data_IF_383717490075
#
_entry.id   IF_383717490075
#
_cell.length_a   1.000
_cell.length_b   1.000
_cell.length_c   1.000
_cell.angle_alpha   90.00
_cell.angle_beta   90.00
_cell.angle_gamma   90.00
#
_symmetry.space_group_name_H-M   'P 1'
#
loop_
_entity.id
_entity.type
_entity.pdbx_description
1 polymer ?
#
# COMPACT_ATOMS: atom_id res chain seq x y z
N UNK A 1 13.80 -21.96 -5.86
CA UNK A 1 14.28 -21.10 -6.22
C UNK A 1 13.34 -20.26 -5.73
N UNK A 2 13.00 -19.41 -4.77
CA UNK A 2 12.12 -18.11 -4.37
C UNK A 2 11.74 -17.10 -5.86
N UNK A 3 11.05 -17.30 -5.49
CA UNK A 3 10.07 -16.44 -7.08
C UNK A 3 9.20 -15.10 -6.58
N UNK A 4 8.95 -14.62 -5.21
CA UNK A 4 8.50 -13.68 -5.18
C UNK A 4 8.19 -14.13 -3.59
N UNK A 5 8.32 -12.82 -2.68
CA UNK A 5 8.12 -12.47 -1.35
C UNK A 5 7.03 -11.34 -1.48
N UNK A 6 5.83 -11.36 -0.50
CA UNK A 6 4.79 -10.67 -0.60
C UNK A 6 5.23 -9.93 1.10
N UNK A 7 5.30 -8.40 1.69
CA UNK A 7 5.19 -8.46 2.75
C UNK A 7 4.18 -7.28 3.08
N UNK A 8 3.62 -7.53 4.19
CA UNK A 8 2.76 -6.05 4.46
C UNK A 8 3.12 -6.00 6.06
N UNK A 9 3.00 -4.69 5.98
CA UNK A 9 3.84 -3.53 7.30
C UNK A 9 2.77 -2.40 7.28
N UNK A 10 2.61 -1.83 8.51
CA UNK A 10 1.85 -1.03 9.08
C UNK A 10 2.74 0.09 8.66
N UNK A 11 2.59 0.99 7.87
CA UNK A 11 3.61 1.72 7.36
C UNK A 11 3.34 3.41 7.66
N UNK A 12 1.98 3.29 7.91
CA UNK A 12 1.32 5.28 8.23
C UNK A 12 2.15 5.34 9.44
N UNK A 13 2.40 5.20 10.61
CA UNK A 13 2.87 5.26 11.94
C UNK A 13 4.44 5.38 11.33
N UNK A 14 4.86 4.67 10.65
CA UNK A 14 6.45 4.91 10.22
C UNK A 14 6.71 5.58 9.22
N UNK A 15 6.02 6.17 8.67
CA UNK A 15 5.95 6.78 7.73
C UNK A 15 5.44 8.56 7.88
N UNK A 16 4.23 9.01 8.57
CA UNK A 16 3.97 9.94 8.46
C UNK A 16 3.87 10.49 9.87
N UNK A 17 3.99 9.71 11.18
CA UNK A 17 4.07 10.55 12.50
C UNK A 17 5.50 10.84 12.71
N UNK A 18 5.84 12.00 13.53
CA UNK A 18 7.24 11.80 14.14
C UNK A 18 7.65 10.88 14.82
N UNK A 19 9.02 9.99 14.38
CA UNK A 19 9.56 9.29 15.09
C UNK A 19 10.37 9.60 16.33
N UNK A 20 9.88 9.74 17.94
CA UNK A 20 10.48 9.97 19.12
C UNK A 20 11.12 8.80 19.86
N UNK A 21 11.07 7.63 19.83
CA UNK A 21 11.04 6.18 19.84
C UNK A 21 12.63 5.60 19.11
N UNK A 22 12.96 4.27 19.73
CA UNK A 22 14.22 3.96 18.72
C UNK A 22 12.91 3.14 18.06
N UNK A 23 12.15 2.33 18.63
CA UNK A 23 11.53 1.49 17.83
C UNK A 23 10.54 2.33 16.93
N UNK A 24 10.51 3.16 16.58
CA UNK A 24 9.73 4.19 15.67
C UNK A 24 11.00 4.64 14.86
N UNK A 25 11.87 4.93 14.57
CA UNK A 25 13.02 4.87 13.69
C UNK A 25 13.55 3.41 13.36
N UNK A 26 13.67 2.38 14.18
CA UNK A 26 13.96 1.42 13.19
C UNK A 26 12.92 0.53 12.35
N UNK A 27 11.86 1.37 12.61
CA UNK A 27 10.02 0.63 11.88
C UNK A 27 10.09 1.59 10.70
N UNK A 28 10.47 2.76 10.71
CA UNK A 28 10.52 3.56 9.56
C UNK A 28 11.75 3.22 8.92
N UNK A 29 12.94 3.02 9.19
CA UNK A 29 14.06 2.47 8.61
C UNK A 29 13.81 1.29 7.83
N UNK A 30 13.29 0.50 8.71
CA UNK A 30 12.72 -1.18 8.01
C UNK A 30 11.71 -0.74 6.47
N UNK A 31 10.92 0.13 6.95
CA UNK A 31 9.58 -0.22 5.85
C UNK A 31 10.42 0.95 4.55
N UNK A 32 10.99 1.61 5.03
CA UNK A 32 11.61 2.17 3.72
C UNK A 32 12.81 1.93 2.95
N UNK A 33 13.71 0.53 3.91
CA UNK A 33 14.26 -0.73 2.99
C UNK A 33 13.18 -1.40 2.00
N UNK A 34 12.12 -1.85 3.09
CA UNK A 34 11.19 -2.77 2.06
C UNK A 34 11.26 -1.97 0.89
N UNK A 35 10.80 -0.89 0.97
CA UNK A 35 9.93 0.18 0.29
C UNK A 35 11.28 0.06 -1.17
N UNK A 36 12.51 0.19 -0.86
CA UNK A 36 13.61 0.35 -1.97
C UNK A 36 14.02 -1.09 -2.68
N UNK A 37 13.49 -1.98 -1.98
CA UNK A 37 14.08 -3.55 -2.34
C UNK A 37 13.18 -3.80 -3.24
N UNK A 38 11.96 -3.94 -2.79
CA UNK A 38 10.33 -4.21 -3.58
C UNK A 38 10.38 -3.75 -5.06
N UNK A 39 10.40 -4.90 -5.76
CA UNK A 39 9.89 -4.39 -7.01
C UNK A 39 8.16 -3.93 -7.30
N UNK A 40 7.14 -4.36 -6.26
CA UNK A 40 6.17 -3.38 -6.18
C UNK A 40 5.90 -2.67 -4.54
N UNK A 41 5.57 -1.94 -4.87
CA UNK A 41 4.49 -1.22 -3.68
C UNK A 41 3.27 -1.35 -3.79
N UNK A 42 2.66 -1.53 -3.04
CA UNK A 42 1.15 -1.73 -3.07
C UNK A 42 0.51 -0.98 -1.66
N UNK A 43 -0.09 -0.01 -1.94
CA UNK A 43 -0.53 1.22 -0.59
C UNK A 43 -1.74 1.20 -0.47
N UNK A 44 -2.79 1.34 0.42
CA UNK A 44 -4.01 1.22 0.44
C UNK A 44 -4.00 2.54 1.38
N UNK A 45 -4.87 3.01 0.78
CA UNK A 45 -5.24 4.84 1.07
C UNK A 45 -6.88 4.68 1.63
N UNK A 46 -7.48 5.37 2.28
CA UNK A 46 -8.73 5.84 2.36
C UNK A 46 -9.04 6.95 1.40
N UNK A 47 -10.28 7.17 0.97
CA UNK A 47 -10.54 7.78 0.48
C UNK A 47 -10.81 9.54 0.82
N UNK A 48 -10.26 10.69 0.10
CA UNK A 48 -10.02 11.69 0.68
C UNK A 48 -11.04 12.31 0.88
N UNK A 49 -12.18 12.07 -0.07
CA UNK A 49 -13.56 12.79 -0.23
C UNK A 49 -14.05 11.97 0.88
N UNK A 50 -14.11 10.85 2.25
CA UNK A 50 -14.26 10.72 2.75
C UNK A 50 -15.55 9.22 2.72
N UNK A 51 -16.14 9.15 3.33
CA UNK A 51 -17.04 7.31 2.90
C UNK A 51 -18.01 7.03 2.22
N UNK A 52 -17.91 6.59 1.30
CA UNK A 52 -19.03 5.67 0.43
C UNK A 52 -19.22 5.06 0.69
N UNK A 53 -20.91 4.27 0.55
CA UNK A 53 -21.25 2.73 0.79
C UNK A 53 -20.82 1.74 -0.21
N UNK A 54 -20.67 1.89 -1.12
CA UNK A 54 -19.88 0.83 -1.78
C UNK A 54 -18.55 1.24 -2.19
N UNK A 55 -17.50 2.10 -1.50
CA UNK A 55 -16.14 2.31 -1.98
C UNK A 55 -15.44 2.17 -0.31
N UNK A 56 -14.76 1.18 0.16
CA UNK A 56 -13.54 1.15 1.17
C UNK A 56 -12.74 1.87 1.02
N UNK A 57 -12.14 2.29 -0.26
CA UNK A 57 -10.51 3.01 -0.32
C UNK A 57 -10.12 2.88 -1.69
N UNK A 58 -8.82 3.17 -1.54
CA UNK A 58 -8.04 3.04 -2.64
C UNK A 58 -7.08 2.22 -2.64
N UNK A 59 -6.71 1.16 -3.43
CA UNK A 59 -5.22 0.71 -3.91
C UNK A 59 -4.51 0.87 -5.03
N UNK A 60 -3.67 1.53 -4.67
CA UNK A 60 -2.23 2.24 -5.51
C UNK A 60 -0.98 1.03 -5.71
N UNK A 61 -0.37 0.83 -6.91
CA UNK A 61 0.11 -0.45 -7.17
C UNK A 61 1.50 0.88 -8.04
N UNK A 62 2.11 1.09 -7.00
CA UNK A 62 3.86 1.78 -8.08
C UNK A 62 5.00 0.54 -8.11
N UNK A 63 6.09 1.05 -8.66
CA UNK A 63 7.23 0.43 -9.07
C UNK A 63 7.74 0.81 -7.76
N UNK A 64 8.08 -0.12 -7.13
CA UNK A 64 9.12 0.08 -5.92
C UNK A 64 10.79 0.92 -5.94
N UNK A 65 12.12 0.81 -5.58
CA UNK A 65 13.29 1.35 -5.76
C UNK A 65 13.79 0.61 -6.89
N UNK A 66 13.38 -0.70 -7.01
CA UNK A 66 14.33 -1.42 -8.07
C UNK A 66 13.89 -0.89 -9.21
N UNK A 67 12.56 -0.41 -9.75
CA UNK A 67 11.65 0.07 -10.96
C UNK A 67 10.68 -0.56 -11.04
N UNK A 68 10.14 -0.54 -11.86
CA UNK A 68 8.77 -1.17 -12.13
C UNK A 68 8.98 -1.83 -13.18
N UNK A 69 10.03 -2.36 -13.21
CA UNK A 69 10.12 -3.57 -14.68
C UNK A 69 9.32 -3.74 -15.88
N UNK A 70 9.30 -2.33 -16.34
CA UNK A 70 8.52 -2.40 -17.31
C UNK A 70 6.23 -2.32 -17.59
N UNK A 71 6.11 -2.93 -15.83
CA UNK A 71 4.34 -2.96 -15.54
C UNK A 71 3.98 -1.19 -14.83
N UNK A 72 2.93 -0.79 -15.82
CA UNK A 72 2.22 0.66 -15.55
C UNK A 72 2.06 0.21 -14.19
N UNK A 73 2.26 1.72 -13.46
CA UNK A 73 1.71 2.26 -12.08
C UNK A 73 0.18 2.38 -12.38
N UNK A 74 -0.79 1.44 -11.30
CA UNK A 74 -1.94 1.25 -11.24
C UNK A 74 -3.06 2.09 -10.23
N UNK A 75 -3.75 2.24 -10.40
CA UNK A 75 -4.61 2.44 -9.11
C UNK A 75 -6.24 1.92 -9.44
N UNK A 76 -6.66 1.37 -8.23
CA UNK A 76 -8.09 1.11 -8.11
C UNK A 76 -8.59 0.81 -7.02
N UNK A 77 -10.27 1.41 -7.34
CA UNK A 77 -11.15 1.29 -5.77
C UNK A 77 -11.32 0.04 -5.28
N UNK A 78 -11.47 -0.33 -4.18
CA UNK A 78 -12.27 -1.07 -3.87
C UNK A 78 -12.95 -1.42 -1.89
N UNK A 79 -14.17 -2.27 -2.29
CA UNK A 79 -14.65 -2.39 -1.18
C UNK A 79 -14.81 -3.61 -0.68
N UNK A 80 -14.78 -3.66 0.88
CA UNK A 80 -14.76 -5.02 1.63
C UNK A 80 -16.51 -4.50 2.37
N UNK A 81 -17.18 -6.13 1.77
CA UNK A 81 -18.15 -6.04 2.35
C UNK A 81 -18.30 -6.38 3.70
N UNK A 82 -19.51 -6.83 4.65
CA UNK A 82 -19.63 -6.79 5.96
C UNK A 82 -19.36 -8.10 6.02
N UNK A 83 -19.28 -9.28 4.70
CA UNK A 83 -18.75 -10.74 4.88
C UNK A 83 -17.32 -10.87 5.23
N UNK A 84 -16.81 -9.77 4.61
CA UNK A 84 -15.30 -9.80 4.14
C UNK A 84 -15.27 -10.06 3.46
N UNK A 85 -16.12 -10.05 1.68
CA UNK A 85 -15.67 -10.31 0.82
C UNK A 85 -14.97 -9.19 -0.04
N UNK A 86 -14.34 -9.20 -1.07
CA UNK A 86 -13.46 -8.20 -1.18
C UNK A 86 -13.57 -7.77 -3.23
N UNK A 87 -13.95 -7.03 -3.05
CA UNK A 87 -14.29 -6.01 -4.87
C UNK A 87 -13.63 -5.24 -5.05
N UNK A 88 -12.65 -5.28 -6.56
CA UNK A 88 -11.94 -4.18 -7.10
C UNK A 88 -12.29 -3.99 -8.30
N UNK A 89 -12.38 -2.66 -8.85
CA UNK A 89 -12.80 -2.31 -9.71
C UNK A 89 -11.98 -0.54 -10.14
N UNK A 90 -11.87 -0.35 -11.47
CA UNK A 90 -11.53 0.85 -12.14
C UNK A 90 -11.98 2.01 -11.75
N UNK A 91 -11.24 3.09 -11.55
CA UNK A 91 -11.66 4.41 -11.10
C UNK A 91 -12.56 4.98 -12.02
N UNK A 92 -13.67 5.12 -12.13
CA UNK A 92 -14.05 5.71 -13.48
C UNK A 92 -15.20 4.91 -14.42
N UNK A 93 -15.09 4.16 -14.20
CA UNK A 93 -16.65 3.22 -15.22
C UNK A 93 -17.59 2.83 -14.78
#
# INVERSE_FOLDING_TARGET
>A
KVHATILTVAADDALLHAQTTTLEREHAALVLSLAHEACRVMALRLLDTGTASDVSGVVRITGGGRGNGGVPDAEYLYYVSGDGAVTVFERGS
#
